data_IF_331355855425
#
_entry.id   IF_331355855425
#
_cell.length_a   1.000
_cell.length_b   1.000
_cell.length_c   1.000
_cell.angle_alpha   90.00
_cell.angle_beta   90.00
_cell.angle_gamma   90.00
#
_symmetry.space_group_name_H-M   'P 1'
#
loop_
_entity.id
_entity.type
_entity.pdbx_description
1 polymer ?
#
# COMPACT_ATOMS: atom_id res chain seq x y z
N UNK A 1 -35.27 -64.46 -10.04
CA UNK A 1 -33.83 -63.93 -10.39
C UNK A 1 -33.77 -62.49 -10.02
N UNK A 2 -34.11 -61.91 -8.51
CA UNK A 2 -33.85 -60.67 -8.04
C UNK A 2 -33.46 -60.07 -6.75
N UNK A 3 -33.19 -60.67 -6.02
CA UNK A 3 -32.32 -60.42 -4.53
C UNK A 3 -31.09 -60.62 -4.21
N UNK A 4 -30.03 -59.97 -5.26
CA UNK A 4 -28.87 -59.76 -5.27
C UNK A 4 -28.52 -57.96 -5.93
N UNK A 5 -29.19 -56.98 -5.33
CA UNK A 5 -29.08 -55.80 -5.98
C UNK A 5 -29.08 -54.89 -4.76
N UNK A 6 -29.97 -55.57 -3.57
CA UNK A 6 -30.24 -54.80 -2.28
C UNK A 6 -28.48 -54.70 -1.35
N UNK A 7 -27.73 -55.85 -1.42
CA UNK A 7 -26.63 -55.97 -0.51
C UNK A 7 -25.02 -55.21 -1.55
N UNK A 8 -24.92 -55.21 -2.63
CA UNK A 8 -24.52 -54.46 -3.53
C UNK A 8 -24.97 -53.08 -3.59
N UNK A 9 -25.78 -52.64 -3.27
CA UNK A 9 -26.50 -50.86 -2.98
C UNK A 9 -25.92 -50.22 -1.65
N UNK A 10 -26.10 -51.00 -0.58
CA UNK A 10 -25.33 -50.86 0.46
C UNK A 10 -23.66 -51.17 0.23
N UNK A 11 -23.33 -51.35 -0.07
CA UNK A 11 -21.68 -51.88 -0.17
C UNK A 11 -21.18 -50.30 -1.00
N UNK A 12 -22.18 -50.04 -2.00
CA UNK A 12 -21.42 -48.90 -3.02
C UNK A 12 -21.78 -47.81 -2.02
N UNK A 13 -22.51 -47.45 -0.93
CA UNK A 13 -22.36 -46.58 0.10
C UNK A 13 -21.86 -46.30 0.98
N UNK A 14 -21.31 -47.62 1.62
CA UNK A 14 -20.33 -47.18 2.46
C UNK A 14 -18.79 -47.27 2.13
N UNK A 15 -18.47 -47.16 1.10
CA UNK A 15 -17.03 -46.86 0.23
C UNK A 15 -17.26 -45.56 -0.17
N UNK A 16 -18.39 -44.88 -0.37
CA UNK A 16 -18.51 -43.25 -0.43
C UNK A 16 -18.10 -42.04 -0.09
N UNK A 17 -18.37 -42.86 1.67
CA UNK A 17 -18.00 -42.28 2.95
C UNK A 17 -16.43 -42.29 3.88
N UNK A 18 -15.23 -42.94 3.31
CA UNK A 18 -14.11 -43.32 3.46
C UNK A 18 -13.37 -41.91 2.90
N UNK A 19 -13.60 -40.87 2.96
CA UNK A 19 -13.07 -39.47 2.70
C UNK A 19 -12.19 -38.83 3.57
N UNK A 20 -10.82 -40.00 4.09
CA UNK A 20 -10.39 -39.83 5.57
C UNK A 20 -8.74 -38.62 4.95
N UNK A 21 -8.89 -37.46 6.01
CA UNK A 21 -7.65 -36.73 6.18
C UNK A 21 -6.81 -36.44 5.29
N UNK A 22 -7.07 -36.49 3.85
CA UNK A 22 -6.28 -35.88 3.12
C UNK A 22 -6.63 -35.86 1.65
N UNK A 23 -8.12 -35.41 1.75
CA UNK A 23 -8.50 -35.07 0.31
C UNK A 23 -8.56 -33.87 0.33
N UNK A 24 -7.67 -32.65 -0.03
CA UNK A 24 -7.30 -31.10 -0.47
C UNK A 24 -7.65 -31.23 -2.03
N UNK A 25 -9.46 -31.86 -2.10
CA UNK A 25 -10.10 -31.87 -3.83
C UNK A 25 -11.07 -30.39 -3.32
N UNK A 26 -10.63 -29.56 -4.10
CA UNK A 26 -11.30 -28.09 -3.99
C UNK A 26 -12.63 -28.19 -4.96
N UNK A 27 -13.32 -29.86 -4.49
CA UNK A 27 -14.64 -30.04 -5.09
C UNK A 27 -15.92 -30.21 -3.49
N UNK A 28 -15.57 -29.84 -2.73
CA UNK A 28 -16.29 -29.41 -1.93
C UNK A 28 -17.39 -28.00 -1.96
N UNK A 29 -18.84 -28.55 -2.22
CA UNK A 29 -19.35 -27.52 -2.76
C UNK A 29 -20.19 -26.30 -1.25
N UNK A 30 -20.00 -27.11 -0.56
CA UNK A 30 -19.94 -26.13 0.87
C UNK A 30 -18.96 -25.37 1.00
N UNK A 31 -18.16 -25.62 0.67
CA UNK A 31 -16.60 -25.11 1.10
C UNK A 31 -16.20 -23.92 0.26
N UNK A 32 -17.41 -23.62 -1.17
CA UNK A 32 -17.27 -22.76 -2.24
C UNK A 32 -18.46 -21.30 -0.99
N UNK A 33 -18.40 -21.49 -0.70
CA UNK A 33 -20.29 -20.92 0.21
C UNK A 33 -19.73 -20.36 1.66
N UNK A 34 -18.24 -20.86 2.55
CA UNK A 34 -18.37 -20.99 3.50
C UNK A 34 -17.03 -20.14 3.94
N UNK A 35 -16.04 -19.92 2.85
CA UNK A 35 -14.46 -19.17 2.69
C UNK A 35 -15.11 -17.97 2.20
N UNK A 36 -15.70 -16.82 2.11
CA UNK A 36 -15.17 -15.79 1.47
C UNK A 36 -13.82 -14.91 2.01
N UNK A 37 -13.36 -14.80 0.93
CA UNK A 37 -12.18 -14.02 1.20
C UNK A 37 -12.62 -12.50 1.63
N UNK A 38 -12.70 -12.29 2.88
CA UNK A 38 -12.87 -10.69 2.94
C UNK A 38 -11.81 -10.02 2.27
N UNK A 39 -12.03 -9.66 0.97
CA UNK A 39 -11.57 -8.85 -0.24
C UNK A 39 -12.04 -7.52 0.78
N UNK A 40 -11.20 -6.72 0.48
CA UNK A 40 -11.57 -5.31 0.89
C UNK A 40 -13.04 -4.71 0.96
N UNK A 41 -13.09 -4.84 2.43
CA UNK A 41 -14.66 -4.25 2.28
C UNK A 41 -14.35 -2.65 1.52
N UNK A 42 -15.69 -2.82 0.86
CA UNK A 42 -15.68 -1.49 -0.11
C UNK A 42 -15.94 -0.32 0.91
N UNK A 43 -15.20 0.89 1.02
CA UNK A 43 -15.03 1.95 1.45
C UNK A 43 -15.79 2.86 1.33
N UNK A 44 -16.78 2.71 0.08
CA UNK A 44 -17.67 3.23 -0.02
C UNK A 44 -19.01 3.69 0.80
N UNK A 45 -18.73 5.23 1.46
CA UNK A 45 -19.67 5.61 2.33
C UNK A 45 -21.07 5.60 1.53
N UNK A 46 -22.44 5.46 2.60
CA UNK A 46 -22.84 6.55 2.14
C UNK A 46 -23.84 7.52 1.52
N UNK A 47 -22.95 8.59 2.32
CA UNK A 47 -22.81 10.12 1.62
C UNK A 47 -22.19 10.38 0.57
N UNK A 48 -21.28 9.01 -0.25
CA UNK A 48 -20.27 9.88 -1.41
C UNK A 48 -18.99 10.06 -0.80
N UNK A 49 -17.82 9.84 -1.49
CA UNK A 49 -16.40 10.34 -1.59
C UNK A 49 -16.11 12.01 -0.72
N UNK A 50 -16.22 12.48 0.05
CA UNK A 50 -15.76 13.82 0.47
C UNK A 50 -14.64 13.77 -0.47
N UNK A 51 -14.23 14.95 -1.26
CA UNK A 51 -13.06 15.04 -1.80
C UNK A 51 -12.12 15.91 -1.08
N UNK A 52 -11.81 15.09 0.44
CA UNK A 52 -10.86 14.85 1.07
C UNK A 52 -9.01 14.55 1.01
N UNK A 53 -8.50 15.73 1.09
CA UNK A 53 -7.08 15.12 0.64
C UNK A 53 -6.35 13.85 1.18
N UNK A 54 -5.18 13.71 0.57
CA UNK A 54 -4.36 12.03 0.78
C UNK A 54 -4.12 11.65 2.28
N UNK A 55 -5.35 10.53 2.69
CA UNK A 55 -5.63 10.14 3.77
C UNK A 55 -4.71 9.37 4.18
N UNK A 56 -3.39 8.86 3.17
CA UNK A 56 -2.27 8.06 3.63
C UNK A 56 -1.39 8.20 4.90
N UNK A 57 -1.26 7.47 5.74
CA UNK A 57 0.41 7.69 6.68
C UNK A 57 1.27 8.31 6.26
N UNK A 58 1.50 8.84 7.42
CA UNK A 58 3.28 9.52 6.33
C UNK A 58 3.68 8.44 7.03
N UNK A 59 5.29 7.82 6.38
CA UNK A 59 6.43 7.13 6.44
C UNK A 59 7.09 7.44 7.96
N UNK A 60 7.26 6.69 8.48
CA UNK A 60 8.22 6.66 9.81
C UNK A 60 9.21 7.78 9.54
N UNK A 61 10.32 7.52 8.99
CA UNK A 61 11.48 8.02 8.98
C UNK A 61 12.03 8.35 7.87
N UNK A 62 12.55 10.13 7.18
CA UNK A 62 13.31 10.22 6.39
C UNK A 62 14.65 9.82 6.57
N UNK A 63 15.97 9.17 5.37
CA UNK A 63 17.12 8.70 6.13
C UNK A 63 17.67 9.56 4.60
N UNK A 64 17.36 10.26 3.11
CA UNK A 64 18.12 10.99 3.08
C UNK A 64 17.14 11.67 2.26
N UNK A 65 17.42 12.71 1.41
CA UNK A 65 16.71 13.79 0.53
C UNK A 65 18.10 14.43 -0.29
N UNK A 66 17.81 14.17 -2.01
CA UNK A 66 18.50 14.99 -2.92
C UNK A 66 18.20 15.41 -4.01
N UNK A 67 18.46 16.37 -4.59
CA UNK A 67 18.76 16.50 -6.39
C UNK A 67 19.32 15.69 -6.94
N UNK A 68 18.69 15.50 -8.03
CA UNK A 68 19.25 14.37 -9.18
C UNK A 68 18.94 15.89 -10.33
N UNK A 69 19.64 15.58 -11.29
CA UNK A 69 19.99 16.69 -12.68
C UNK A 69 18.68 16.35 -13.43
N UNK A 70 17.80 16.66 -14.15
CA UNK A 70 16.99 16.16 -14.93
C UNK A 70 17.16 17.45 -16.23
N UNK A 71 16.99 17.03 -17.32
CA UNK A 71 17.24 17.42 -18.94
C UNK A 71 16.01 19.11 -18.70
N UNK A 72 14.97 18.30 -18.15
CA UNK A 72 13.92 19.74 -18.19
C UNK A 72 13.67 19.86 -16.20
N UNK A 73 15.09 20.28 -15.71
CA UNK A 73 14.73 20.52 -14.05
C UNK A 73 14.96 19.74 -13.15
N UNK A 74 14.35 18.97 -12.20
CA UNK A 74 15.33 18.43 -11.08
C UNK A 74 14.48 17.09 -10.38
N UNK A 75 15.04 16.53 -10.23
CA UNK A 75 14.25 15.64 -9.55
C UNK A 75 14.32 15.03 -8.09
N UNK A 76 13.64 15.59 -7.14
CA UNK A 76 13.56 15.32 -5.82
C UNK A 76 13.45 13.81 -5.15
N UNK A 77 14.78 13.35 -4.89
CA UNK A 77 14.49 12.08 -4.54
C UNK A 77 14.60 11.60 -2.95
N UNK A 78 13.93 11.33 -2.30
CA UNK A 78 13.55 10.90 -0.75
C UNK A 78 13.38 9.71 -1.03
N UNK A 79 14.75 9.12 -0.02
CA UNK A 79 14.49 7.52 0.73
C UNK A 79 14.53 7.84 2.24
N UNK A 80 13.52 7.11 2.69
CA UNK A 80 13.02 6.65 3.91
C UNK A 80 12.61 5.28 4.50
N UNK A 81 12.86 4.61 5.99
CA UNK A 81 12.73 3.80 6.11
C UNK A 81 10.87 3.99 6.72
N UNK A 82 10.31 2.86 6.25
CA UNK A 82 8.91 2.91 6.81
C UNK A 82 8.95 1.69 8.49
N UNK A 83 7.70 1.81 9.55
CA UNK A 83 7.85 1.40 10.78
C UNK A 83 7.90 -0.34 10.46
N UNK A 84 7.14 -0.81 9.59
CA UNK A 84 6.95 -1.91 9.58
C UNK A 84 7.42 -2.81 7.92
N UNK A 85 7.51 -3.79 7.68
CA UNK A 85 7.39 -4.42 6.29
C UNK A 85 6.54 -4.43 5.14
N UNK A 86 6.20 -4.30 4.14
CA UNK A 86 4.55 -4.08 3.46
C UNK A 86 4.05 -3.08 3.40
N UNK A 87 5.26 -2.19 3.57
CA UNK A 87 4.45 -0.86 3.13
C UNK A 87 4.72 -0.37 1.84
N UNK A 88 3.47 0.28 0.75
CA UNK A 88 3.25 -0.05 -0.97
C UNK A 88 3.00 1.63 -1.05
N UNK A 89 2.63 1.69 -2.90
CA UNK A 89 2.28 3.08 -3.02
C UNK A 89 2.85 4.14 -2.18
N UNK A 90 4.29 4.27 -2.09
CA UNK A 90 4.75 5.48 -1.32
C UNK A 90 5.08 6.52 -2.08
N UNK A 91 4.68 8.00 -1.85
CA UNK A 91 4.51 9.08 -2.91
C UNK A 91 5.23 9.92 -1.79
N UNK A 92 5.29 11.44 -2.79
CA UNK A 92 5.54 12.60 -2.13
C UNK A 92 4.24 13.40 -2.53
N UNK A 93 3.98 14.21 -1.57
CA UNK A 93 2.60 15.02 -1.75
C UNK A 93 3.01 16.25 -1.23
N UNK A 94 1.59 16.67 -1.71
CA UNK A 94 2.06 18.77 -1.67
C UNK A 94 0.63 18.56 0.14
N UNK A 95 1.47 19.05 0.96
CA UNK A 95 0.59 19.43 2.19
C UNK A 95 -0.54 20.24 2.41
N UNK A 96 -0.55 20.86 1.38
CA UNK A 96 -1.56 21.91 0.64
C UNK A 96 -2.34 20.98 -0.29
N UNK A 97 -3.40 21.49 -0.39
CA UNK A 97 -3.74 20.44 -2.06
C UNK A 97 -3.91 21.67 -2.97
N UNK A 98 -3.51 21.17 -4.52
CA UNK A 98 -3.08 21.86 -5.40
C UNK A 98 -3.74 21.33 -6.33
N UNK A 99 -3.74 21.84 -7.56
CA UNK A 99 -4.21 21.55 -8.59
C UNK A 99 -3.58 20.19 -9.41
N UNK A 100 -3.65 19.39 -10.22
CA UNK A 100 -3.41 18.50 -10.53
C UNK A 100 -2.12 19.00 -11.65
N UNK A 101 -0.77 18.45 -12.18
CA UNK A 101 0.10 19.19 -12.45
C UNK A 101 0.46 20.50 -12.19
N UNK A 102 0.42 21.19 -11.20
CA UNK A 102 0.71 21.98 -10.76
C UNK A 102 1.33 22.16 -9.17
N UNK A 103 2.73 22.69 -9.14
CA UNK A 103 3.25 22.78 -8.01
C UNK A 103 3.77 23.87 -7.63
N UNK A 104 3.35 24.71 -6.35
CA UNK A 104 3.84 26.09 -5.90
C UNK A 104 4.37 26.18 -4.87
N UNK A 105 5.47 26.78 -4.05
CA UNK A 105 5.22 27.24 -3.05
C UNK A 105 4.64 27.57 -2.04
N UNK A 106 4.43 27.72 -1.00
CA UNK A 106 4.12 28.70 0.17
C UNK A 106 4.49 29.99 -0.20
N UNK A 107 3.66 31.32 0.59
CA UNK A 107 4.44 32.10 0.51
C UNK A 107 5.32 32.89 1.20
N UNK A 108 6.34 31.77 1.74
CA UNK A 108 7.46 31.73 1.90
C UNK A 108 8.39 31.29 1.16
N UNK A 109 7.82 30.75 0.31
CA UNK A 109 9.14 30.39 -1.11
C UNK A 109 9.43 28.78 -0.62
N UNK A 110 8.77 28.28 0.38
CA UNK A 110 9.38 26.99 1.13
C UNK A 110 8.10 25.68 0.00
N UNK A 111 8.37 24.77 -0.81
CA UNK A 111 7.24 23.95 -0.72
C UNK A 111 7.62 22.72 -0.02
N UNK A 112 6.59 22.65 1.01
CA UNK A 112 6.13 22.09 1.51
C UNK A 112 5.18 20.18 1.29
N UNK A 113 6.26 19.47 1.61
CA UNK A 113 6.12 17.70 0.76
C UNK A 113 5.67 17.03 2.23
N UNK A 114 5.10 15.93 1.85
CA UNK A 114 4.63 14.76 3.12
C UNK A 114 5.44 13.97 2.36
N UNK A 115 5.89 12.99 3.15
CA UNK A 115 6.36 11.32 2.54
C UNK A 115 4.97 10.65 3.39
N UNK A 116 4.35 9.79 2.38
CA UNK A 116 3.30 8.92 2.38
C UNK A 116 3.22 7.78 1.81
N UNK A 117 2.49 6.50 2.48
CA UNK A 117 2.61 5.97 2.24
C UNK A 117 1.49 4.31 2.44
N UNK A 118 1.25 3.70 1.87
CA UNK A 118 -0.49 2.79 2.48
C UNK A 118 0.66 1.69 3.17
N UNK A 119 0.00 1.39 4.36
CA UNK A 119 0.60 0.39 5.53
C UNK A 119 0.10 -0.97 4.96
N UNK A 120 0.46 -1.85 5.36
CA UNK A 120 0.29 -3.54 5.34
C UNK A 120 -1.21 -3.43 6.02
N UNK A 121 -1.78 -4.62 5.45
CA UNK A 121 -2.68 -5.38 6.38
C UNK A 121 -2.47 -5.30 7.55
N UNK A 122 -3.47 -5.08 8.74
CA UNK A 122 -3.25 -5.35 10.24
C UNK A 122 -2.36 -6.73 10.48
N UNK A 123 -3.60 -7.89 9.96
CA UNK A 123 -3.14 -9.01 10.21
C UNK A 123 -2.17 -10.17 9.41
N UNK A 124 -1.88 -9.19 8.38
CA UNK A 124 -0.38 -9.53 7.60
C UNK A 124 0.95 -9.87 8.25
N UNK A 125 1.15 -11.21 8.11
CA UNK A 125 2.69 -11.46 8.77
C UNK A 125 3.82 -10.23 8.77
N UNK A 126 3.79 -9.46 7.54
CA UNK A 126 4.31 -8.43 7.12
C UNK A 126 4.22 -7.14 8.32
N UNK A 127 2.93 -6.92 8.49
CA UNK A 127 2.51 -6.04 9.72
C UNK A 127 3.35 -6.19 11.41
N UNK A 128 3.72 -7.14 11.21
CA UNK A 128 4.44 -7.97 13.04
C UNK A 128 5.83 -7.67 12.61
N UNK A 129 6.74 -7.17 11.14
CA UNK A 129 7.85 -7.45 11.38
C UNK A 129 8.64 -6.16 10.86
N UNK A 130 9.50 -5.96 12.07
CA UNK A 130 10.03 -4.48 11.53
C UNK A 130 10.85 -4.36 10.21
N UNK A 131 10.89 -3.36 10.07
CA UNK A 131 11.68 -2.69 8.84
C UNK A 131 13.01 -2.70 8.76
N UNK A 132 13.98 -3.90 8.08
CA UNK A 132 15.57 -3.28 8.10
C UNK A 132 15.78 -2.04 7.91
N UNK A 133 16.44 -1.24 8.48
CA UNK A 133 17.59 -0.32 7.97
C UNK A 133 17.92 -0.16 6.61
N UNK A 134 19.00 -1.43 6.34
CA UNK A 134 19.52 -1.78 5.40
C UNK A 134 18.99 -2.48 4.14
N UNK A 135 17.94 -2.98 4.37
CA UNK A 135 17.72 -3.78 2.77
C UNK A 135 16.17 -2.98 2.71
N UNK A 136 14.96 -2.84 3.74
CA UNK A 136 13.92 -2.61 3.61
C UNK A 136 13.49 -0.79 3.40
N UNK A 137 14.66 -0.10 2.85
CA UNK A 137 14.63 1.07 2.45
C UNK A 137 13.78 1.38 1.16
N UNK A 138 12.71 2.67 1.54
CA UNK A 138 11.83 2.53 0.51
C UNK A 138 11.81 4.56 -0.36
N UNK A 139 12.33 4.22 -1.51
CA UNK A 139 12.33 5.69 -2.43
C UNK A 139 11.08 6.16 -3.07
N UNK A 140 10.89 7.58 -2.70
CA UNK A 140 9.91 8.02 -3.50
C UNK A 140 10.67 9.21 -4.48
N UNK A 141 10.19 9.43 -5.39
CA UNK A 141 10.48 10.75 -6.26
C UNK A 141 9.83 11.44 -6.70
N UNK A 142 10.07 12.87 -6.66
CA UNK A 142 9.32 13.82 -7.65
C UNK A 142 9.90 14.64 -8.47
N UNK A 143 9.64 14.82 -9.75
CA UNK A 143 10.28 15.39 -11.27
C UNK A 143 9.41 16.87 -10.77
N UNK A 144 10.21 17.98 -10.88
CA UNK A 144 10.00 19.42 -10.44
C UNK A 144 10.80 20.38 -11.83
N UNK A 145 10.02 20.44 -12.85
CA UNK A 145 9.91 21.78 -14.16
C UNK A 145 11.11 23.11 -13.60
N UNK A 146 11.86 23.61 -14.43
CA UNK A 146 12.21 24.61 -14.24
C UNK A 146 11.57 25.69 -14.10
N UNK A 147 10.29 25.68 -14.70
CA UNK A 147 8.75 26.71 -14.14
C UNK A 147 8.36 26.89 -12.68
N UNK A 148 8.81 25.26 -12.44
CA UNK A 148 7.93 25.29 -11.12
C UNK A 148 9.32 25.22 -9.75
N UNK A 149 10.00 24.92 -10.24
CA UNK A 149 11.70 25.18 -9.43
C UNK A 149 12.23 26.95 -9.16
N UNK A 150 11.28 27.55 -10.37
CA UNK A 150 12.02 29.21 -10.31
C UNK A 150 11.30 29.96 -9.34
N UNK A 151 10.10 29.63 -8.61
CA UNK A 151 9.83 30.14 -7.34
C UNK A 151 10.28 29.51 -6.19
N UNK A 152 10.89 27.95 -6.02
CA UNK A 152 11.09 27.42 -4.61
C UNK A 152 12.41 27.57 -4.42
N UNK A 153 12.53 28.11 -3.31
CA UNK A 153 13.63 28.42 -2.14
C UNK A 153 14.42 26.81 -1.63
N UNK A 154 13.31 26.58 -0.96
CA UNK A 154 13.49 25.31 -0.19
C UNK A 154 12.48 24.25 -0.28
N UNK A 155 12.54 23.20 -0.10
CA UNK A 155 11.75 22.40 -0.04
C UNK A 155 11.64 21.20 1.22
N UNK A 156 10.52 21.64 2.02
CA UNK A 156 10.49 20.81 3.05
C UNK A 156 9.71 19.76 3.36
N UNK A 157 10.86 18.26 3.60
CA UNK A 157 9.86 17.09 3.68
C UNK A 157 9.44 16.47 4.83
N UNK A 158 8.21 16.15 5.02
CA UNK A 158 7.55 16.20 6.30
C UNK A 158 7.76 14.37 6.30
N UNK A 159 7.97 13.54 7.65
CA UNK A 159 7.79 12.42 7.95
C UNK A 159 7.23 11.92 8.96
N UNK A 160 7.09 11.01 9.89
CA UNK A 160 6.29 10.72 11.06
C UNK A 160 7.03 11.23 12.06
N UNK A 161 8.05 11.25 11.90
CA UNK A 161 9.09 11.00 13.17
C UNK A 161 9.86 12.36 12.94
N UNK A 162 10.03 12.72 11.36
CA UNK A 162 11.43 14.02 11.23
C UNK A 162 10.74 14.77 9.91
N UNK A 163 11.80 15.93 9.95
CA UNK A 163 11.15 16.89 8.87
C UNK A 163 12.79 16.83 8.55
N UNK A 164 12.63 17.20 6.92
CA UNK A 164 14.09 17.04 6.17
C UNK A 164 13.99 18.55 5.69
N UNK A 165 14.98 19.25 5.68
CA UNK A 165 14.86 20.39 4.36
C UNK A 165 16.35 20.58 3.53
N UNK A 166 15.75 20.80 2.19
CA UNK A 166 16.92 20.30 1.16
C UNK A 166 16.75 22.09 0.76
N UNK A 167 17.86 22.48 0.43
CA UNK A 167 17.90 23.92 -0.67
C UNK A 167 18.28 23.35 -1.72
N UNK A 168 17.55 24.52 -2.88
CA UNK A 168 18.29 24.41 -4.13
C UNK A 168 19.89 24.32 -4.17
#
# INVERSE_FOLDING_TARGET
>A
MNKLTAPLLIAALTLAGCGGRFSDSGWNPLAWGSGGSRGPSTLEPEGGYEASGDLRPAIAQITSARWEPLNEGRLLVVTGLAPTKGYSSVALITTRAQPSGRISPDADGVLRLRLVGVPPLPESPQARMAANPVTDTITASMSLSHIQLAPISAVEITGASNVVTIRR
#
